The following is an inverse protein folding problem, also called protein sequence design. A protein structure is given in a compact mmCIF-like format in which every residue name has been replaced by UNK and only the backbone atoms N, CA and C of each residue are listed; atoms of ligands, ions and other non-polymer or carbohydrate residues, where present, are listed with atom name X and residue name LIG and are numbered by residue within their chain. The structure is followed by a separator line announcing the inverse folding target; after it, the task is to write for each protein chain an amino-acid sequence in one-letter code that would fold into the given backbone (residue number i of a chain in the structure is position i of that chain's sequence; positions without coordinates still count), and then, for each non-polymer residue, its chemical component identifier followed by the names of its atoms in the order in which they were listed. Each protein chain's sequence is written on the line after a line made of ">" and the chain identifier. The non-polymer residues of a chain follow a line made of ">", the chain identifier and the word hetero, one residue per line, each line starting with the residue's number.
data_IF_815397286875
#
_entry.id   IF_815397286875
#
_cell.length_a   1.000
_cell.length_b   1.000
_cell.length_c   1.000
_cell.angle_alpha   90.00
_cell.angle_beta   90.00
_cell.angle_gamma   90.00
#
_symmetry.space_group_name_H-M   'P 1'
#
loop_
_entity.id
_entity.type
_entity.pdbx_description
1 polymer ?
#
# COMPACT_ATOMS: atom_id res chain seq x y z
N UNK A 1 -16.87 -0.24 14.56
CA UNK A 1 -15.96 -0.51 15.38
C UNK A 1 -15.15 -1.85 14.56
N UNK A 2 -14.08 -1.35 14.02
CA UNK A 2 -13.19 -2.29 13.00
C UNK A 2 -12.10 -2.56 13.64
N UNK A 3 -11.91 -3.48 13.19
CA UNK A 3 -10.73 -4.40 14.14
C UNK A 3 -9.62 -3.71 13.76
N UNK A 4 -8.45 -3.50 14.84
CA UNK A 4 -7.38 -3.34 13.86
C UNK A 4 -6.42 -4.35 13.47
N UNK A 5 -5.58 -4.21 12.32
CA UNK A 5 -5.27 -4.61 11.59
C UNK A 5 -4.13 -5.33 12.25
N UNK A 6 -4.31 -6.15 12.48
CA UNK A 6 -2.90 -6.83 13.68
C UNK A 6 -1.97 -7.84 12.45
N UNK A 7 -0.93 -6.32 12.37
CA UNK A 7 -0.17 -6.92 11.52
C UNK A 7 0.82 -8.29 11.81
N UNK A 8 0.70 -9.09 10.60
CA UNK A 8 1.79 -10.38 11.13
C UNK A 8 2.94 -9.85 10.93
N UNK A 9 4.04 -9.74 12.08
CA UNK A 9 5.35 -9.47 11.81
C UNK A 9 5.92 -10.35 10.87
N UNK A 10 6.69 -9.11 9.78
CA UNK A 10 7.63 -9.92 8.65
C UNK A 10 8.13 -9.00 8.13
N UNK A 11 9.82 -9.12 8.72
CA UNK A 11 10.91 -8.69 7.08
C UNK A 11 10.92 -8.00 6.44
N UNK A 12 10.22 -6.86 6.14
CA UNK A 12 10.39 -5.26 5.51
C UNK A 12 10.80 -4.61 6.80
N UNK A 13 12.33 -4.25 6.83
CA UNK A 13 12.42 -2.66 7.64
C UNK A 13 12.36 -1.71 6.85
N UNK A 14 11.75 -0.44 8.05
CA UNK A 14 10.96 0.83 7.60
C UNK A 14 12.14 1.24 6.16
N UNK A 15 13.35 1.21 6.27
CA UNK A 15 13.94 1.35 4.81
C UNK A 15 13.20 1.03 3.44
N UNK A 16 12.73 -0.27 4.09
CA UNK A 16 12.59 -1.04 2.67
C UNK A 16 11.51 -0.57 1.89
N UNK A 17 10.43 -0.14 2.87
CA UNK A 17 8.87 -0.01 2.96
C UNK A 17 9.18 1.73 1.72
N UNK A 18 9.81 2.41 2.19
CA UNK A 18 10.17 3.79 1.71
C UNK A 18 10.11 3.59 0.24
N UNK A 19 11.07 2.82 -0.19
CA UNK A 19 11.32 2.69 -2.01
C UNK A 19 10.02 1.59 -2.64
N UNK A 20 9.08 1.48 -2.20
CA UNK A 20 8.34 0.54 -2.95
C UNK A 20 7.40 1.11 -4.21
N UNK A 21 7.54 0.40 -5.09
CA UNK A 21 6.60 1.42 -6.42
C UNK A 21 5.95 0.13 -6.76
N UNK A 22 4.52 0.62 -7.32
CA UNK A 22 3.25 -0.35 -7.87
C UNK A 22 4.48 -1.36 -8.83
N UNK A 23 4.32 -2.45 -9.13
CA UNK A 23 5.19 -3.43 -9.79
C UNK A 23 4.19 -3.45 -11.53
N UNK A 24 5.28 -3.12 -12.44
CA UNK A 24 4.48 -3.17 -13.57
C UNK A 24 3.35 -4.75 -14.08
N UNK A 25 3.53 -5.60 -13.51
CA UNK A 25 3.08 -6.26 -13.72
C UNK A 25 1.99 -6.37 -13.07
N UNK A 26 1.44 -6.04 -12.25
CA UNK A 26 0.32 -5.80 -10.92
C UNK A 26 -0.62 -5.00 -11.96
N UNK A 27 -2.08 -5.52 -12.47
CA UNK A 27 -3.04 -4.90 -13.07
C UNK A 27 -4.43 -4.13 -12.00
N UNK A 28 -4.50 -2.73 -12.31
CA UNK A 28 -5.68 -2.88 -11.82
C UNK A 28 -7.17 -2.95 -12.58
N UNK A 29 -7.75 -2.64 -12.17
CA UNK A 29 -8.96 -2.69 -12.69
C UNK A 29 -10.80 -2.00 -11.84
N UNK A 30 -10.96 -1.26 -12.54
CA UNK A 30 -12.31 -0.96 -12.02
C UNK A 30 -13.87 -1.88 -12.04
N UNK A 31 -14.87 -2.52 -11.51
CA UNK A 31 -15.85 -3.49 -11.23
C UNK A 31 -16.66 -2.67 -10.42
N UNK A 32 -18.11 -2.49 -10.88
CA UNK A 32 -19.25 -1.93 -10.10
C UNK A 32 -19.22 -1.04 -9.05
N UNK A 33 -18.05 0.01 -8.76
CA UNK A 33 -17.31 1.08 -8.01
C UNK A 33 -16.56 0.82 -6.82
N UNK A 34 -16.26 -0.74 -7.21
CA UNK A 34 -14.70 -1.30 -6.54
C UNK A 34 -13.57 -1.30 -7.14
N UNK A 35 -12.68 -0.78 -6.49
CA UNK A 35 -11.33 -1.29 -7.39
C UNK A 35 -10.73 -2.40 -6.70
N UNK A 36 -9.62 -2.95 -7.73
CA UNK A 36 -9.37 -4.76 -7.70
C UNK A 36 -7.77 -4.17 -8.69
N UNK A 37 -6.87 -4.95 -8.10
CA UNK A 37 -5.29 -5.35 -7.77
C UNK A 37 -5.62 -7.07 -8.33
N UNK A 38 -4.87 -7.16 -9.88
CA UNK A 38 -4.76 -8.43 -10.41
C UNK A 38 -3.23 -8.40 -9.92
N UNK A 39 -2.76 -9.14 -9.04
CA UNK A 39 -0.94 -9.39 -9.06
C UNK A 39 -0.60 -10.35 -9.93
N UNK A 40 0.55 -10.73 -10.52
CA UNK A 40 0.73 -11.31 -11.46
C UNK A 40 0.85 -13.15 -11.02
N UNK A 41 1.30 -13.32 -9.77
CA UNK A 41 0.72 -14.17 -9.13
C UNK A 41 -0.12 -14.64 -8.03
N UNK A 42 -1.63 -14.09 -7.45
CA UNK A 42 -2.28 -14.88 -6.63
C UNK A 42 -3.67 -14.56 -6.61
N UNK A 43 -4.32 -14.11 -5.68
CA UNK A 43 -5.75 -13.50 -5.86
C UNK A 43 -6.07 -12.30 -5.70
N UNK A 44 -7.01 -11.95 -7.15
CA UNK A 44 -7.32 -10.32 -6.95
C UNK A 44 -7.26 -9.78 -5.47
N UNK A 45 -6.82 -8.53 -5.35
CA UNK A 45 -7.11 -8.00 -4.21
C UNK A 45 -7.88 -6.71 -4.17
N UNK A 46 -9.06 -6.66 -3.65
CA UNK A 46 -10.10 -5.45 -3.60
C UNK A 46 -9.61 -4.31 -2.60
N UNK A 47 -9.73 -3.44 -3.28
CA UNK A 47 -9.06 -2.21 -2.46
C UNK A 47 -10.24 -1.61 -1.66
N UNK A 48 -10.49 -1.44 -0.58
CA UNK A 48 -11.15 0.41 0.05
C UNK A 48 -10.57 1.32 -0.35
N UNK A 49 -11.56 2.19 0.32
CA UNK A 49 -11.42 3.78 -0.08
C UNK A 49 -9.75 4.15 0.32
N UNK A 50 -9.49 3.98 1.55
CA UNK A 50 -8.11 4.25 2.13
C UNK A 50 -7.12 3.42 1.67
N UNK A 51 -7.44 1.96 0.80
CA UNK A 51 -6.60 1.21 0.43
C UNK A 51 -5.77 2.08 -1.26
N UNK A 52 -6.78 2.60 -1.46
CA UNK A 52 -7.37 2.97 -3.20
C UNK A 52 -6.48 4.33 -2.78
N UNK A 53 -6.12 5.27 -2.11
CA UNK A 53 -5.73 6.40 -1.50
C UNK A 53 -4.00 6.22 -1.44
N UNK A 54 -3.39 5.37 -0.59
CA UNK A 54 -2.24 4.80 -0.63
C UNK A 54 -1.47 4.31 -1.77
N UNK A 55 -2.61 3.55 -2.88
CA UNK A 55 -2.41 2.74 -4.11
C UNK A 55 -1.95 4.16 -5.17
N UNK A 56 -2.65 5.11 -4.83
CA UNK A 56 -2.52 6.58 -6.42
C UNK A 56 -1.36 7.01 -5.55
N UNK A 57 -1.04 7.00 -4.76
CA UNK A 57 0.14 8.03 -3.67
C UNK A 57 1.12 7.63 -4.29
N UNK A 58 1.56 5.87 -4.37
CA UNK A 58 2.43 4.99 -4.08
C UNK A 58 2.69 5.52 -6.12
N UNK A 59 1.74 5.18 -6.72
CA UNK A 59 1.92 5.30 -8.35
C UNK A 59 2.16 6.15 -8.73
N UNK A 60 2.12 7.51 -7.98
CA UNK A 60 2.00 9.00 -8.31
C UNK A 60 3.99 9.10 -7.85
N UNK A 61 4.32 8.13 -7.00
CA UNK A 61 6.24 7.97 -6.52
C UNK A 61 6.14 9.80 -5.48
N UNK A 62 5.00 9.76 -4.68
CA UNK A 62 5.10 10.46 -3.32
C UNK A 62 6.19 9.37 -2.54
N UNK A 63 6.67 10.67 -1.78
CA UNK A 63 8.09 9.84 -1.04
C UNK A 63 6.85 9.15 0.25
N UNK A 64 7.26 8.70 1.47
CA UNK A 64 7.25 7.64 2.16
C UNK A 64 6.25 8.15 3.43
N UNK A 65 7.06 9.86 3.93
CA UNK A 65 6.39 11.15 4.42
C UNK A 65 5.53 11.26 4.16
N UNK A 66 5.45 12.17 3.08
CA UNK A 66 4.23 12.37 2.21
C UNK A 66 3.28 11.53 2.22
N UNK A 67 3.45 10.30 1.66
CA UNK A 67 2.11 9.38 1.83
C UNK A 67 1.29 9.31 3.26
N UNK A 68 2.21 9.08 4.52
CA UNK A 68 2.08 9.31 5.86
C UNK A 68 1.06 10.23 6.42
N UNK A 69 1.88 11.79 5.92
CA UNK A 69 1.28 12.81 6.06
C UNK A 69 0.05 12.98 5.80
N UNK A 70 0.07 12.84 4.38
CA UNK A 70 -1.88 13.06 3.44
C UNK A 70 -2.65 11.76 4.07
N UNK A 71 -2.31 11.01 4.38
CA UNK A 71 -3.13 9.65 5.17
C UNK A 71 -3.67 9.86 5.82
N UNK A 72 -2.81 10.49 6.91
CA UNK A 72 -2.93 11.41 8.53
C UNK A 72 -4.10 12.39 8.35
N UNK A 73 -4.04 13.70 7.38
CA UNK A 73 -4.98 14.41 7.05
C UNK A 73 -6.35 14.34 6.65
N UNK A 74 -6.19 13.22 5.39
CA UNK A 74 -7.09 12.96 4.90
C UNK A 74 -8.07 12.18 6.27
N UNK A 75 -7.69 10.87 6.85
CA UNK A 75 -8.69 10.16 7.62
C UNK A 75 -8.75 11.06 9.15
N UNK A 76 -7.88 12.29 9.62
CA UNK A 76 -8.02 12.22 10.74
C UNK A 76 -7.34 11.83 11.99
N UNK A 77 -6.42 10.97 11.57
CA UNK A 77 -4.97 10.28 12.48
C UNK A 77 -4.19 10.85 12.64
N UNK A 78 -3.32 10.21 14.06
CA UNK A 78 -2.05 10.96 14.05
C UNK A 78 -1.32 10.20 13.29
N UNK A 79 0.25 10.86 13.13
CA UNK A 79 0.78 10.87 12.09
C UNK A 79 1.69 9.32 12.24
N UNK A 80 1.55 8.56 13.96
CA UNK A 80 2.29 7.42 13.98
C UNK A 80 1.47 6.55 14.11
N UNK A 81 -0.68 6.22 14.44
CA UNK A 81 -1.28 5.50 13.38
C UNK A 81 -1.22 5.75 11.84
N UNK A 82 -0.92 6.84 11.12
CA UNK A 82 -1.08 6.70 9.84
C UNK A 82 0.26 6.13 9.25
N UNK A 83 1.44 5.95 10.14
CA UNK A 83 2.34 5.50 9.58
C UNK A 83 2.31 3.88 9.93
N UNK A 84 1.50 3.21 10.85
CA UNK A 84 1.23 1.89 11.05
C UNK A 84 -0.05 1.44 9.90
N UNK A 85 -0.63 2.24 9.61
CA UNK A 85 -1.78 1.81 8.19
C UNK A 85 -0.84 1.85 7.07
N UNK A 86 0.11 2.58 6.81
CA UNK A 86 0.41 2.53 5.10
C UNK A 86 0.99 1.54 5.31
N UNK A 87 2.02 1.34 6.59
CA UNK A 87 3.53 -0.11 6.38
C UNK A 87 2.25 -1.28 6.21
N UNK A 88 0.86 -1.47 6.95
CA UNK A 88 0.05 -2.57 6.84
C UNK A 88 -0.12 -2.73 5.50
N UNK A 89 -0.36 -1.59 4.49
CA UNK A 89 -1.08 -2.19 3.70
C UNK A 89 0.28 -1.89 2.72
N UNK A 90 1.66 -1.72 2.75
CA UNK A 90 2.26 -1.76 1.39
C UNK A 90 2.61 -3.15 1.89
N UNK A 91 2.59 -3.39 3.39
CA UNK A 91 3.32 -5.09 3.47
C UNK A 91 2.27 -6.13 2.75
N UNK A 92 1.05 -5.63 2.81
CA UNK A 92 0.29 -6.50 2.09
C UNK A 92 0.72 -6.55 0.78
N UNK A 93 0.63 -5.35 0.23
CA UNK A 93 0.51 -5.24 -1.68
C UNK A 93 1.85 -5.96 -2.07
N UNK A 94 3.04 -5.49 -1.67
CA UNK A 94 4.37 -6.78 -1.36
C UNK A 94 4.27 -7.79 -1.22
N UNK A 95 3.46 -8.58 -0.46
CA UNK A 95 3.30 -10.15 -0.31
C UNK A 95 2.32 -10.58 -1.29
N UNK A 96 1.54 -9.69 -1.93
CA UNK A 96 0.97 -9.71 -2.74
C UNK A 96 1.68 -10.23 -4.29
N UNK A 97 2.67 -9.36 -4.14
CA UNK A 97 3.35 -9.45 -5.07
C UNK A 97 3.03 -8.11 -6.46
N UNK A 98 2.08 -7.08 -5.84
CA UNK A 98 1.58 -6.08 -6.62
C UNK A 98 2.52 -4.77 -6.16
N UNK A 99 3.58 -5.12 -5.03
CA UNK A 99 4.71 -4.11 -4.83
C UNK A 99 6.22 -4.41 -5.18
N UNK A 100 7.31 -3.40 -5.56
CA UNK A 100 8.50 -3.99 -5.89
C UNK A 100 8.72 -3.06 -5.32
N UNK A 101 10.50 -3.23 -4.70
CA UNK A 101 11.26 -2.47 -4.44
C UNK A 101 12.25 -1.75 -5.61
N UNK A 102 12.39 -0.15 -6.02
CA UNK A 102 12.96 0.48 -6.98
C UNK A 102 14.25 0.02 -6.76
N UNK A 103 15.14 -0.55 -6.13
CA UNK A 103 16.36 -0.87 -5.96
C UNK A 103 16.70 -2.39 -6.40
N UNK A 104 15.57 -3.16 -6.50
CA UNK A 104 15.41 -4.23 -6.94
C UNK A 104 15.50 -4.57 -8.37
N UNK A 105 14.86 -3.69 -9.09
CA UNK A 105 14.40 -3.09 -10.72
C UNK A 105 15.29 -3.40 -11.60
N UNK A 106 16.73 -3.33 -11.40
CA UNK A 106 18.40 -3.26 -11.93
C UNK A 106 18.85 -4.82 -12.52
#
# INVERSE_FOLDING_TARGET
>A
MGAPLTAPASLLDSVSMRNMIPDPLCKSFEAGGNHYLIPPFGSIVKLNSSGLLIWQWLGQRLSWDEICAAYAEKTGIDIAESTAEVTAFTQQMYSSKCLTNELSAS
#
